data_IF_616966008392
#
_entry.id   IF_616966008392
#
_cell.length_a   1.000
_cell.length_b   1.000
_cell.length_c   1.000
_cell.angle_alpha   90.00
_cell.angle_beta   90.00
_cell.angle_gamma   90.00
#
_symmetry.space_group_name_H-M   'P 1'
#
loop_
_entity.id
_entity.type
_entity.pdbx_description
1 polymer ?
#
# COMPACT_ATOMS: atom_id res chain seq x y z
N UNK A 1 -21.06 17.21 16.36
CA UNK A 1 -20.66 16.35 17.23
C UNK A 1 -18.93 16.19 17.25
N UNK A 2 -18.23 16.67 16.26
CA UNK A 2 -16.49 16.47 16.64
C UNK A 2 -16.26 17.16 17.84
N UNK A 3 -16.87 18.65 17.89
CA UNK A 3 -16.70 19.39 18.70
C UNK A 3 -16.25 19.32 20.42
N UNK A 4 -17.70 18.31 20.78
CA UNK A 4 -17.79 17.69 21.70
C UNK A 4 -16.73 16.97 22.60
N UNK A 5 -16.28 16.25 21.54
CA UNK A 5 -15.70 14.80 21.51
C UNK A 5 -14.35 15.65 21.77
N UNK A 6 -14.12 17.00 20.94
CA UNK A 6 -12.57 17.60 21.25
C UNK A 6 -12.61 17.84 22.62
N UNK A 7 -13.78 18.52 23.43
CA UNK A 7 -13.44 19.33 24.36
C UNK A 7 -12.92 18.48 25.77
N UNK A 8 -13.32 16.93 25.72
CA UNK A 8 -13.01 15.95 26.99
C UNK A 8 -11.95 15.43 26.56
N UNK A 9 -11.20 15.15 25.50
CA UNK A 9 -9.68 14.93 25.35
C UNK A 9 -8.77 15.93 26.09
N UNK A 10 -7.66 15.07 26.83
CA UNK A 10 -6.48 15.95 27.81
C UNK A 10 -5.74 16.23 26.63
N UNK A 11 -4.74 17.65 26.73
CA UNK A 11 -4.03 17.96 25.54
C UNK A 11 -3.32 16.65 24.47
N UNK A 12 -2.52 15.93 25.69
CA UNK A 12 -2.20 14.64 24.99
C UNK A 12 -2.59 13.64 24.03
N UNK A 13 -3.77 13.57 24.43
CA UNK A 13 -4.57 12.84 23.83
C UNK A 13 -5.25 13.14 22.66
N UNK A 14 -5.88 14.60 22.51
CA UNK A 14 -5.98 15.78 21.64
C UNK A 14 -4.62 15.58 20.17
N UNK A 15 -3.11 15.53 21.08
CA UNK A 15 -1.43 15.27 19.98
C UNK A 15 -1.48 13.80 19.48
N UNK A 16 -1.92 12.74 19.89
CA UNK A 16 -2.25 11.51 19.22
C UNK A 16 -3.29 11.41 18.30
N UNK A 17 -4.03 11.83 18.58
CA UNK A 17 -5.14 11.83 17.46
C UNK A 17 -5.30 12.69 16.07
N UNK A 18 -4.38 13.95 16.48
CA UNK A 18 -4.04 14.33 15.34
C UNK A 18 -3.39 14.05 14.31
N UNK A 19 -1.97 13.42 15.16
CA UNK A 19 -0.60 12.68 14.45
C UNK A 19 -1.62 11.56 13.91
N UNK A 20 -2.28 10.57 14.50
CA UNK A 20 -2.98 9.80 14.21
C UNK A 20 -3.77 9.77 12.51
N UNK A 21 -4.66 11.02 12.55
CA UNK A 21 -5.40 11.56 11.93
C UNK A 21 -4.66 12.57 10.16
N UNK A 22 -3.15 12.37 10.86
CA UNK A 22 -2.42 13.53 9.86
C UNK A 22 -1.70 11.76 8.92
N UNK A 23 -0.97 10.91 10.26
CA UNK A 23 -0.38 10.09 9.08
C UNK A 23 -1.01 8.86 8.61
N UNK A 24 -3.10 8.52 8.74
CA UNK A 24 -4.04 8.25 8.34
C UNK A 24 -4.10 9.29 6.78
N UNK A 25 -3.73 10.14 6.61
CA UNK A 25 -4.13 11.33 5.25
C UNK A 25 -3.09 11.18 4.53
N UNK A 26 -1.48 11.27 5.16
CA UNK A 26 -0.50 10.40 4.39
C UNK A 26 -0.77 8.74 3.94
N UNK A 27 -1.22 8.40 4.79
CA UNK A 27 -1.43 6.79 4.29
C UNK A 27 -2.32 7.22 3.04
N UNK A 28 -3.26 7.49 2.84
CA UNK A 28 -4.11 7.29 1.87
C UNK A 28 -3.74 8.66 0.34
N UNK A 29 -2.78 9.52 0.71
CA UNK A 29 -1.91 10.34 -0.33
C UNK A 29 -1.25 9.37 -0.60
N UNK A 30 -0.22 8.26 -0.26
CA UNK A 30 0.63 7.76 -0.58
C UNK A 30 -0.11 6.38 -1.62
N UNK A 31 -0.99 5.78 -1.14
CA UNK A 31 -1.81 4.99 -1.70
C UNK A 31 -2.98 5.33 -3.24
N UNK A 32 -2.90 6.67 -3.22
CA UNK A 32 -3.29 7.24 -4.13
C UNK A 32 -2.22 7.36 -5.08
N UNK A 33 -1.19 7.85 -4.72
CA UNK A 33 -0.33 7.78 -5.37
C UNK A 33 0.51 6.95 -6.15
N UNK A 34 0.47 5.52 -5.43
CA UNK A 34 0.50 4.79 -6.37
C UNK A 34 -0.30 3.27 -6.84
N UNK A 35 -1.12 4.28 -6.55
CA UNK A 35 -2.53 3.36 -7.66
C UNK A 35 -2.24 3.36 -8.81
N UNK A 36 -1.83 2.20 -9.03
CA UNK A 36 -1.58 2.00 -10.62
C UNK A 36 -2.57 2.37 -11.93
N UNK A 37 -2.09 3.31 -12.35
CA UNK A 37 -2.77 4.50 -13.40
C UNK A 37 -3.16 3.65 -14.76
N UNK A 38 -4.01 3.83 -15.21
CA UNK A 38 -4.58 3.37 -16.40
C UNK A 38 -3.41 3.85 -17.80
N UNK A 39 -2.31 2.64 -18.30
CA UNK A 39 -1.27 2.82 -19.44
C UNK A 39 -2.13 3.11 -20.61
N UNK A 40 -1.99 3.65 -21.23
CA UNK A 40 -2.70 3.99 -22.56
C UNK A 40 -2.04 3.64 -23.74
N UNK A 41 -0.58 3.05 -23.70
CA UNK A 41 0.04 2.06 -24.47
C UNK A 41 0.04 0.80 -24.07
N UNK A 42 -0.49 0.19 -22.98
CA UNK A 42 -1.05 -1.02 -22.24
C UNK A 42 -2.72 -1.33 -23.47
N UNK A 43 -3.61 0.08 -23.22
CA UNK A 43 -4.27 -0.25 -23.81
C UNK A 43 -4.78 -0.24 -25.36
N UNK A 44 -3.89 0.71 -26.02
CA UNK A 44 -3.80 0.58 -27.43
C UNK A 44 -3.13 -1.06 -27.56
N UNK A 45 -2.31 -1.63 -27.08
CA UNK A 45 -1.93 -3.11 -27.53
C UNK A 45 -2.93 -4.16 -26.85
N UNK A 46 -4.19 -4.02 -26.02
CA UNK A 46 -4.40 -5.07 -25.72
C UNK A 46 -5.47 -5.12 -26.94
N UNK A 47 -5.83 -3.57 -27.66
CA UNK A 47 -6.83 -3.37 -28.76
C UNK A 47 -6.45 -3.86 -30.56
N UNK A 48 -5.19 -4.06 -30.13
CA UNK A 48 -4.73 -4.22 -31.39
C UNK A 48 -4.72 -5.59 -32.14
N UNK A 49 -4.84 -5.61 -33.48
CA UNK A 49 -5.42 -6.80 -34.13
C UNK A 49 -3.71 -7.78 -34.05
N UNK A 50 -2.78 -7.18 -34.21
CA UNK A 50 -1.40 -7.81 -34.17
C UNK A 50 -1.20 -8.23 -32.98
N UNK A 51 -1.59 -7.96 -31.99
CA UNK A 51 -1.58 -8.34 -30.24
C UNK A 51 -2.21 -9.68 -30.10
N UNK A 52 -3.28 -10.33 -31.02
CA UNK A 52 -3.90 -11.25 -30.18
C UNK A 52 -3.18 -12.51 -29.85
N UNK A 53 -2.20 -12.92 -30.68
CA UNK A 53 -1.17 -14.22 -30.10
C UNK A 53 -0.70 -13.64 -28.55
N UNK A 54 -0.66 -12.64 -28.32
CA UNK A 54 -0.47 -12.38 -26.52
C UNK A 54 -1.27 -12.22 -26.05
N UNK A 55 -2.86 -12.03 -26.36
CA UNK A 55 -4.04 -12.13 -25.32
C UNK A 55 -4.22 -13.55 -24.82
N UNK A 56 -3.81 -14.09 -26.27
CA UNK A 56 -4.09 -15.73 -26.03
C UNK A 56 -3.02 -16.60 -25.46
N UNK A 57 -2.06 -16.22 -24.81
CA UNK A 57 -0.88 -17.20 -24.53
C UNK A 57 -1.22 -17.45 -22.98
N UNK A 58 -1.28 -18.79 -22.68
CA UNK A 58 -1.05 -19.55 -21.52
C UNK A 58 -0.24 -18.83 -20.29
N UNK A 59 -0.51 -19.01 -19.38
CA UNK A 59 0.27 -18.30 -18.28
C UNK A 59 1.61 -19.05 -17.94
N UNK A 60 1.78 -20.35 -18.57
CA UNK A 60 2.76 -21.02 -18.54
C UNK A 60 4.80 -20.00 -19.62
N UNK A 61 3.49 -19.54 -20.45
CA UNK A 61 4.36 -19.18 -21.78
C UNK A 61 4.51 -17.63 -21.57
N UNK A 62 4.45 -16.80 -20.76
CA UNK A 62 4.22 -15.31 -20.52
C UNK A 62 6.25 -15.30 -19.93
N UNK A 63 6.90 -16.52 -19.38
CA UNK A 63 8.24 -16.07 -19.33
C UNK A 63 9.37 -16.35 -20.21
N UNK A 64 8.83 -17.14 -21.47
CA UNK A 64 9.95 -17.26 -22.46
C UNK A 64 9.78 -15.85 -23.68
N UNK A 65 8.97 -14.87 -23.28
CA UNK A 65 9.12 -13.75 -24.11
C UNK A 65 9.40 -12.25 -23.85
N UNK A 66 10.56 -12.23 -23.67
CA UNK A 66 11.43 -11.01 -23.16
C UNK A 66 11.42 -10.02 -24.47
N UNK A 67 10.25 -8.65 -23.76
CA UNK A 67 9.95 -7.62 -24.57
C UNK A 67 11.26 -7.38 -25.31
N UNK A 68 11.69 -6.64 -26.87
CA UNK A 68 12.33 -5.93 -27.28
C UNK A 68 11.75 -4.72 -27.26
N UNK A 69 12.78 -3.60 -27.19
CA UNK A 69 12.14 -2.23 -27.36
C UNK A 69 12.23 -1.70 -28.95
N UNK A 70 11.04 -1.99 -29.97
CA UNK A 70 10.64 -1.42 -31.06
C UNK A 70 9.34 -2.43 -31.52
N UNK A 71 9.43 -3.65 -30.61
CA UNK A 71 8.32 -4.52 -31.32
C UNK A 71 6.82 -4.17 -30.92
N UNK A 72 6.19 -4.83 -31.74
CA UNK A 72 4.89 -4.47 -31.81
C UNK A 72 4.22 -5.31 -30.19
N UNK A 73 3.43 -4.87 -29.83
CA UNK A 73 2.61 -4.92 -28.03
C UNK A 73 3.71 -4.60 -27.20
N UNK A 74 4.67 -4.19 -27.49
CA UNK A 74 5.51 -4.10 -25.83
C UNK A 74 5.31 -4.01 -25.00
N UNK A 75 3.93 -2.63 -24.28
CA UNK A 75 3.98 -2.00 -23.59
C UNK A 75 3.23 -3.37 -22.71
N UNK A 76 2.36 -4.05 -23.49
CA UNK A 76 1.58 -5.19 -22.72
C UNK A 76 2.56 -6.30 -22.70
N UNK A 77 3.26 -6.47 -23.32
CA UNK A 77 4.62 -7.47 -22.98
C UNK A 77 5.23 -7.85 -22.23
N UNK A 78 5.41 -6.35 -21.95
CA UNK A 78 6.78 -5.64 -20.11
C UNK A 78 6.02 -6.03 -19.27
N UNK A 79 3.93 -5.60 -19.60
CA UNK A 79 3.39 -5.48 -18.28
C UNK A 79 2.79 -6.91 -18.03
N UNK A 80 3.15 -8.01 -18.76
CA UNK A 80 2.80 -9.34 -18.73
C UNK A 80 4.14 -9.82 -18.04
N UNK A 81 5.10 -9.84 -18.58
CA UNK A 81 6.31 -10.69 -18.06
C UNK A 81 7.02 -10.44 -16.71
N UNK A 82 6.86 -8.73 -16.48
CA UNK A 82 7.25 -7.61 -15.29
C UNK A 82 6.35 -8.42 -13.68
N UNK A 83 4.64 -8.35 -14.52
CA UNK A 83 3.95 -8.72 -13.53
C UNK A 83 3.03 -10.22 -13.23
N UNK A 84 4.00 -10.94 -14.37
CA UNK A 84 3.60 -11.94 -14.20
C UNK A 84 1.77 -12.29 -14.67
N UNK A 85 1.72 -11.41 -15.38
CA UNK A 85 -0.06 -11.68 -15.71
C UNK A 85 -0.06 -12.08 -16.86
N UNK A 86 -1.56 -12.46 -17.48
CA UNK A 86 -2.01 -12.66 -18.98
C UNK A 86 -2.86 -12.11 -18.71
N UNK A 87 -3.42 -11.22 -19.89
CA UNK A 87 -4.38 -9.67 -20.30
C UNK A 87 -4.70 -10.41 -21.59
N UNK A 88 -5.94 -10.76 -21.26
CA UNK A 88 -6.80 -11.13 -22.84
C UNK A 88 -7.64 -10.10 -23.34
N UNK A 89 -8.13 -8.76 -22.25
CA UNK A 89 -9.13 -7.66 -23.15
C UNK A 89 -8.60 -6.82 -21.88
N UNK A 90 -9.19 -5.53 -22.20
CA UNK A 90 -9.10 -4.09 -21.59
C UNK A 90 -9.94 -4.42 -20.34
N UNK A 91 -10.72 -4.81 -20.55
CA UNK A 91 -11.43 -5.34 -18.93
C UNK A 91 -10.58 -5.85 -18.00
N UNK A 92 -9.72 -7.25 -18.46
CA UNK A 92 -8.91 -7.73 -17.46
C UNK A 92 -8.10 -6.86 -17.14
N UNK A 93 -7.36 -5.78 -17.80
CA UNK A 93 -6.37 -4.80 -17.41
C UNK A 93 -7.17 -4.29 -16.36
N UNK A 94 -8.27 -3.65 -16.65
CA UNK A 94 -8.84 -2.75 -15.49
C UNK A 94 -9.16 -3.76 -14.12
N UNK A 95 -9.81 -4.63 -14.38
CA UNK A 95 -9.71 -5.86 -13.20
C UNK A 95 -8.35 -5.89 -12.45
N UNK A 96 -7.46 -6.30 -13.13
CA UNK A 96 -5.68 -6.62 -12.86
C UNK A 96 -5.65 -5.23 -11.79
N UNK A 97 -5.83 -4.20 -12.64
CA UNK A 97 -5.73 -2.72 -11.57
C UNK A 97 -6.34 -2.48 -10.58
N UNK A 98 -7.50 -2.88 -10.39
CA UNK A 98 -8.04 -3.16 -9.44
C UNK A 98 -7.69 -3.80 -7.75
N UNK A 99 -7.51 -5.02 -8.51
CA UNK A 99 -7.13 -6.14 -7.51
C UNK A 99 -5.54 -5.50 -6.99
N UNK A 100 -4.78 -5.08 -8.11
CA UNK A 100 -3.22 -4.50 -7.73
C UNK A 100 -3.08 -3.41 -6.39
N UNK A 101 -4.33 -2.54 -7.30
CA UNK A 101 -4.39 -1.52 -6.03
C UNK A 101 -5.16 -1.54 -4.75
N UNK A 102 -5.55 -2.34 -4.80
CA UNK A 102 -6.55 -3.08 -3.56
C UNK A 102 -5.46 -3.69 -2.79
N UNK A 103 -4.18 -4.78 -3.32
CA UNK A 103 -3.36 -5.78 -2.96
C UNK A 103 -2.40 -4.60 -1.93
N UNK A 104 -2.17 -3.93 -2.69
CA UNK A 104 -1.10 -2.48 -2.62
C UNK A 104 -1.91 -1.67 -1.32
N UNK A 105 -2.71 -1.11 -1.22
CA UNK A 105 -3.20 -0.40 -0.08
C UNK A 105 -3.74 -1.25 1.15
N UNK A 106 -4.27 -2.75 1.12
CA UNK A 106 -4.02 -3.55 2.17
C UNK A 106 -2.76 -3.71 2.86
N UNK A 107 -1.94 -3.66 1.81
CA UNK A 107 -0.58 -4.08 2.43
C UNK A 107 0.00 -2.96 3.26
N UNK A 108 -0.08 -1.53 2.36
CA UNK A 108 -0.03 -0.55 3.18
C UNK A 108 -0.67 -0.14 5.03
N UNK A 109 -2.07 -0.78 4.73
CA UNK A 109 -3.10 -0.60 6.02
C UNK A 109 -2.00 -1.46 6.24
N UNK A 110 -1.98 -2.92 6.68
CA UNK A 110 -1.27 -3.29 7.32
C UNK A 110 0.28 -3.19 7.86
N UNK A 111 1.03 -2.68 7.06
CA UNK A 111 2.12 -2.35 7.52
C UNK A 111 1.86 -0.94 8.67
N UNK A 112 0.57 -0.19 8.43
CA UNK A 112 0.61 0.93 9.48
C UNK A 112 -0.23 0.51 10.53
N UNK A 113 -0.93 -0.93 10.70
CA UNK A 113 -1.79 -1.48 12.38
C UNK A 113 -0.04 -2.29 12.30
N UNK A 114 0.60 -2.69 12.07
CA UNK A 114 2.27 -3.14 13.35
C UNK A 114 2.99 -1.81 13.04
N UNK A 115 2.78 -0.27 12.77
CA UNK A 115 3.57 0.60 13.33
C UNK A 115 3.20 0.87 14.32
N UNK A 116 1.85 1.06 14.58
CA UNK A 116 0.85 1.55 15.48
C UNK A 116 0.86 0.78 16.98
N UNK A 117 1.04 -0.68 16.39
CA UNK A 117 1.34 -2.19 17.22
C UNK A 117 2.44 -1.84 18.04
N UNK A 118 3.68 -1.38 17.23
CA UNK A 118 5.16 -1.10 17.94
C UNK A 118 4.92 -0.21 18.80
N UNK A 119 4.45 1.04 18.25
CA UNK A 119 4.35 2.21 19.40
C UNK A 119 3.90 2.02 20.35
N UNK A 120 3.01 0.98 20.25
CA UNK A 120 2.09 0.78 21.80
C UNK A 120 2.78 0.21 22.58
N UNK A 121 3.36 -0.79 22.02
CA UNK A 121 4.95 -2.12 22.96
C UNK A 121 5.63 -1.21 23.33
N UNK A 122 6.07 -0.58 22.88
CA UNK A 122 7.24 0.80 23.28
C UNK A 122 6.37 1.33 24.27
N UNK A 123 5.31 2.30 24.11
CA UNK A 123 5.05 2.94 25.08
C UNK A 123 4.39 2.17 26.23
N UNK A 124 4.21 1.04 26.24
CA UNK A 124 4.03 0.24 27.34
C UNK A 124 4.84 -0.30 28.25
N UNK A 125 6.41 -0.47 27.76
CA UNK A 125 7.62 -0.95 28.18
C UNK A 125 7.99 0.32 28.96
N UNK A 126 8.33 0.93 28.06
CA UNK A 126 8.82 2.41 28.74
C UNK A 126 8.04 3.17 30.11
N UNK A 127 6.97 2.90 29.77
CA UNK A 127 5.65 3.07 30.87
C UNK A 127 6.39 2.17 32.33
N UNK A 128 6.33 0.97 32.16
CA UNK A 128 6.80 -0.36 33.23
C UNK A 128 8.61 0.17 33.73
N UNK A 129 9.23 0.65 33.01
CA UNK A 129 10.92 1.06 32.98
C UNK A 129 10.87 2.41 33.73
N UNK A 130 9.62 3.82 33.22
CA UNK A 130 10.10 4.51 34.21
C UNK A 130 9.47 4.18 35.57
N UNK A 131 8.30 3.89 35.94
CA UNK A 131 7.53 3.38 36.95
C UNK A 131 8.45 2.57 37.80
N UNK A 132 9.16 1.57 37.59
CA UNK A 132 10.36 1.14 38.36
C UNK A 132 11.19 1.67 38.61
N UNK A 133 12.02 2.54 37.61
CA UNK A 133 12.81 3.62 38.10
C UNK A 133 12.69 4.58 39.27
N UNK A 134 11.41 5.10 38.92
CA UNK A 134 10.45 5.99 40.54
C UNK A 134 10.69 5.19 41.60
N UNK A 135 10.34 3.73 41.69
CA UNK A 135 10.21 3.36 42.93
C UNK A 135 11.79 3.12 43.78
N UNK A 136 12.09 3.21 42.38
CA UNK A 136 14.22 2.56 42.69
C UNK A 136 14.91 4.17 43.48
N UNK A 137 13.89 5.22 43.30
CA UNK A 137 14.61 6.63 43.58
C UNK A 137 13.86 7.33 44.73
N UNK A 138 13.07 6.78 45.02
CA UNK A 138 11.95 6.92 46.17
C UNK A 138 12.63 5.96 47.15
N UNK A 139 12.72 4.72 47.31
CA UNK A 139 13.33 4.07 48.24
C UNK A 139 15.01 4.07 48.43
N UNK A 140 15.93 5.11 47.77
CA UNK A 140 16.66 5.63 47.84
C UNK A 140 16.75 6.79 48.50
N UNK A 141 15.91 7.54 48.93
CA UNK A 141 15.60 8.60 49.46
C UNK A 141 15.49 8.92 50.90
N UNK A 142 14.45 7.59 51.10
CA UNK A 142 14.20 7.43 52.89
C UNK A 142 15.54 6.64 53.61
#
# INVERSE_FOLDING_TARGET
MADWLMKKLNTAQRFWMLGALAMLATTLAIIFMQWPLRDPAVMADLQAPECSQWRELGPERVYDAYPMTGDACFALRTLMVRDRVVLSSVSDYDEYRKTTGIKRGAQFLLIWALIFGGIYVFAWVTTRIVAKVTELRTRKSE
#
